data_IF_550981104284
#
_entry.id   IF_550981104284
#
_cell.length_a   1.000
_cell.length_b   1.000
_cell.length_c   1.000
_cell.angle_alpha   90.00
_cell.angle_beta   90.00
_cell.angle_gamma   90.00
#
_symmetry.space_group_name_H-M   'P 1'
#
loop_
_entity.id
_entity.type
_entity.pdbx_description
1 polymer ?
#
# COMPACT_ATOMS: atom_id res chain seq x y z
N UNK A 1 -19.01 30.25 -49.54
CA UNK A 1 -17.46 29.76 -49.71
C UNK A 1 -16.33 30.44 -49.29
N UNK A 2 -16.14 29.95 -47.93
CA UNK A 2 -15.92 30.61 -46.84
C UNK A 2 -14.36 29.98 -46.84
N UNK A 3 -13.02 29.95 -47.52
CA UNK A 3 -11.93 29.18 -47.92
C UNK A 3 -11.20 28.85 -46.27
N UNK A 4 -11.34 27.28 -46.07
CA UNK A 4 -10.47 27.43 -44.89
C UNK A 4 -9.03 27.69 -45.28
N UNK A 5 -8.48 28.58 -45.52
CA UNK A 5 -7.07 27.98 -45.58
C UNK A 5 -5.67 28.34 -44.26
N UNK A 6 -5.96 27.08 -43.61
CA UNK A 6 -5.12 26.20 -42.38
C UNK A 6 -3.59 26.37 -43.61
N UNK A 7 -2.92 27.80 -43.28
CA UNK A 7 -1.41 27.85 -43.92
C UNK A 7 -0.58 26.35 -43.75
N UNK A 8 0.11 25.87 -44.93
CA UNK A 8 1.00 24.60 -44.58
C UNK A 8 1.63 24.66 -44.14
N UNK A 9 2.28 25.80 -43.73
CA UNK A 9 3.42 26.24 -42.58
C UNK A 9 3.21 25.89 -41.31
N UNK A 10 1.70 26.29 -40.80
CA UNK A 10 1.74 25.35 -39.61
C UNK A 10 1.29 24.16 -39.48
N UNK A 11 0.91 23.31 -40.47
CA UNK A 11 1.36 21.71 -40.71
C UNK A 11 2.34 21.33 -40.93
N UNK A 12 3.30 21.96 -41.43
CA UNK A 12 5.21 21.30 -41.36
C UNK A 12 5.04 21.71 -40.15
N UNK A 13 5.25 22.65 -39.36
CA UNK A 13 5.32 23.00 -37.78
C UNK A 13 5.10 21.91 -36.69
N UNK A 14 3.78 21.00 -37.15
CA UNK A 14 3.62 19.69 -35.82
C UNK A 14 4.31 19.02 -36.41
N UNK A 15 4.56 18.51 -37.78
CA UNK A 15 5.82 17.03 -37.79
C UNK A 15 7.12 17.38 -37.50
N UNK A 16 7.36 18.13 -37.35
CA UNK A 16 8.84 18.53 -37.38
C UNK A 16 8.53 18.58 -34.99
N UNK A 17 7.89 18.72 -34.51
CA UNK A 17 7.65 18.12 -33.26
C UNK A 17 8.07 16.67 -33.09
N UNK A 18 9.29 16.13 -32.51
CA UNK A 18 9.32 14.90 -31.67
C UNK A 18 8.10 14.24 -30.62
N UNK A 19 7.25 15.32 -30.53
CA UNK A 19 6.28 14.75 -29.68
C UNK A 19 4.91 15.80 -29.92
N UNK A 20 3.70 15.24 -29.84
CA UNK A 20 2.03 15.85 -30.07
C UNK A 20 2.10 16.77 -28.68
N UNK A 21 1.39 17.89 -29.28
CA UNK A 21 1.31 19.01 -27.75
C UNK A 21 0.88 18.39 -26.51
N UNK A 22 1.14 18.88 -25.26
CA UNK A 22 1.16 18.38 -24.40
C UNK A 22 -0.71 18.66 -23.53
N UNK A 23 -1.18 19.39 -24.33
CA UNK A 23 -2.58 19.90 -24.31
C UNK A 23 -3.51 18.70 -24.88
N UNK A 24 -3.35 18.27 -26.19
CA UNK A 24 -4.20 17.54 -26.81
C UNK A 24 -3.92 15.90 -26.37
N UNK A 25 -2.49 15.96 -25.97
CA UNK A 25 -2.41 14.04 -24.85
C UNK A 25 -3.42 14.21 -23.94
N UNK A 26 -3.40 15.52 -22.71
CA UNK A 26 -4.21 15.49 -21.76
C UNK A 26 -5.88 15.62 -22.39
N UNK A 27 -6.12 16.02 -23.00
CA UNK A 27 -7.66 16.24 -23.70
C UNK A 27 -7.96 14.51 -23.80
N UNK A 28 -7.15 13.97 -25.01
CA UNK A 28 -7.63 13.19 -24.76
C UNK A 28 -7.81 11.86 -23.53
N UNK A 29 -6.17 11.68 -22.72
CA UNK A 29 -6.24 11.22 -22.00
C UNK A 29 -7.59 10.99 -21.22
N UNK A 30 -7.89 12.35 -20.48
CA UNK A 30 -9.42 12.65 -19.75
C UNK A 30 -10.49 12.30 -20.66
N UNK A 31 -11.09 12.35 -21.85
CA UNK A 31 -12.31 12.31 -22.84
C UNK A 31 -12.13 10.76 -22.80
N UNK A 32 -10.61 9.76 -22.68
CA UNK A 32 -10.70 8.24 -22.70
C UNK A 32 -11.71 8.03 -21.49
N UNK A 33 -10.95 8.33 -20.52
CA UNK A 33 -11.03 7.89 -18.93
C UNK A 33 -12.50 8.46 -18.36
N UNK A 34 -13.24 9.54 -19.34
CA UNK A 34 -14.45 9.41 -18.90
C UNK A 34 -15.35 9.33 -19.96
N UNK A 35 -15.37 8.43 -21.08
CA UNK A 35 -15.95 8.29 -21.84
C UNK A 35 -16.69 9.13 -22.51
N UNK A 36 -16.44 10.35 -22.73
CA UNK A 36 -17.48 11.51 -22.64
C UNK A 36 -16.45 12.96 -23.10
N UNK A 37 -16.79 13.72 -24.32
CA UNK A 37 -16.04 15.14 -24.70
C UNK A 37 -16.61 16.28 -23.66
N UNK A 38 -17.89 15.94 -23.37
CA UNK A 38 -18.67 17.43 -22.52
C UNK A 38 -18.06 17.01 -20.93
N UNK A 39 -17.63 15.51 -20.34
CA UNK A 39 -17.08 15.34 -19.45
C UNK A 39 -15.58 15.92 -18.69
N UNK A 40 -14.98 15.38 -20.39
CA UNK A 40 -13.79 16.09 -20.41
C UNK A 40 -13.47 17.73 -20.35
N UNK A 41 -14.58 18.11 -20.88
CA UNK A 41 -14.45 19.36 -21.14
C UNK A 41 -14.60 20.35 -19.55
N UNK A 42 -15.92 19.45 -19.27
CA UNK A 42 -15.74 20.29 -17.85
C UNK A 42 -14.49 19.74 -16.40
N UNK A 43 -14.09 18.84 -16.82
CA UNK A 43 -13.00 18.47 -15.98
C UNK A 43 -11.75 19.18 -16.59
N UNK A 44 -11.56 19.29 -17.62
CA UNK A 44 -10.35 20.53 -17.79
C UNK A 44 -11.04 21.91 -17.63
N UNK A 45 -11.73 22.48 -17.39
CA UNK A 45 -12.49 23.70 -17.65
C UNK A 45 -12.06 24.39 -19.18
N UNK A 46 -12.41 23.58 -20.08
CA UNK A 46 -12.68 24.12 -20.91
C UNK A 46 -14.20 23.95 -21.79
N UNK A 47 -14.57 24.53 -23.28
CA UNK A 47 -15.30 23.82 -24.12
C UNK A 47 -16.02 22.95 -24.60
N UNK A 48 -16.66 21.99 -24.74
CA UNK A 48 -16.29 20.77 -25.22
C UNK A 48 -16.07 20.93 -26.92
N UNK A 49 -16.07 21.86 -27.47
CA UNK A 49 -15.31 22.81 -28.94
C UNK A 49 -13.81 22.75 -29.09
N UNK A 50 -13.66 23.19 -28.04
CA UNK A 50 -12.12 22.85 -27.62
C UNK A 50 -11.20 21.38 -27.10
N UNK A 51 -12.25 20.75 -26.65
CA UNK A 51 -11.66 19.37 -26.69
C UNK A 51 -11.85 18.40 -27.64
N UNK A 52 -12.86 18.86 -28.88
CA UNK A 52 -13.25 18.11 -30.06
C UNK A 52 -11.62 18.74 -30.77
N UNK A 53 -11.62 20.16 -30.23
CA UNK A 53 -10.34 20.17 -31.17
C UNK A 53 -8.70 19.76 -31.41
N UNK A 54 -8.45 19.63 -29.83
CA UNK A 54 -7.60 19.02 -29.34
C UNK A 54 -7.20 17.26 -29.58
N UNK A 55 -8.00 16.60 -29.49
CA UNK A 55 -8.33 15.72 -30.02
C UNK A 55 -8.48 15.32 -31.81
N UNK A 56 -8.90 16.41 -32.71
CA UNK A 56 -8.57 16.69 -34.19
C UNK A 56 -7.18 16.41 -34.18
N UNK A 57 -6.75 17.44 -33.63
CA UNK A 57 -5.15 17.65 -33.71
C UNK A 57 -4.00 16.49 -33.50
N UNK A 58 -4.34 15.77 -32.48
CA UNK A 58 -4.15 14.53 -32.22
C UNK A 58 -3.80 13.89 -33.15
N UNK A 59 -5.55 13.27 -33.70
CA UNK A 59 -5.83 12.27 -34.66
C UNK A 59 -4.85 12.83 -36.44
N UNK A 60 -4.36 13.77 -36.64
CA UNK A 60 -4.03 14.50 -37.53
C UNK A 60 -2.55 14.24 -37.09
N UNK A 61 -2.36 14.22 -35.94
CA UNK A 61 -0.38 14.59 -35.78
C UNK A 61 -0.28 12.63 -35.97
N UNK A 62 -1.08 12.04 -35.93
CA UNK A 62 -0.83 10.29 -35.47
C UNK A 62 -1.32 9.73 -37.14
N UNK A 63 -2.09 10.71 -37.81
CA UNK A 63 -2.76 10.32 -38.90
C UNK A 63 -4.02 8.98 -39.18
N UNK A 64 -4.36 9.10 -37.65
CA UNK A 64 -5.37 7.69 -37.23
C UNK A 64 -6.65 8.71 -36.02
N UNK A 65 -7.67 7.71 -36.48
CA UNK A 65 -8.89 7.91 -35.43
C UNK A 65 -8.46 7.42 -34.68
N UNK A 66 -8.37 8.41 -33.39
CA UNK A 66 -8.23 7.39 -31.84
C UNK A 66 -9.50 7.18 -31.24
N UNK A 67 -10.95 8.18 -32.07
CA UNK A 67 -12.42 8.28 -31.38
C UNK A 67 -12.99 7.05 -32.46
N UNK A 68 -14.62 6.68 -32.75
CA UNK A 68 -15.36 6.65 -33.23
C UNK A 68 -16.35 7.03 -32.78
N UNK A 69 -17.48 7.01 -33.54
CA UNK A 69 -18.84 7.73 -33.34
C UNK A 69 -19.71 6.97 -33.04
N UNK A 70 -20.88 6.12 -32.23
CA UNK A 70 -21.71 5.14 -32.47
C UNK A 70 -22.85 6.01 -31.63
N UNK A 71 -23.63 6.66 -32.98
CA UNK A 71 -24.90 7.78 -32.05
C UNK A 71 -23.90 8.72 -31.37
N UNK A 72 -24.78 9.07 -29.89
CA UNK A 72 -23.97 9.83 -28.94
C UNK A 72 -23.23 9.73 -28.25
N UNK A 73 -22.43 8.52 -28.31
CA UNK A 73 -21.57 7.50 -27.57
C UNK A 73 -19.89 8.02 -28.12
N UNK A 74 -18.93 8.20 -27.49
CA UNK A 74 -17.87 7.89 -27.98
C UNK A 74 -17.25 6.97 -27.56
N UNK A 75 -16.33 6.13 -28.65
CA UNK A 75 -16.02 4.78 -28.48
C UNK A 75 -14.37 5.15 -28.41
N UNK A 76 -13.56 4.29 -27.50
CA UNK A 76 -11.96 4.45 -28.46
C UNK A 76 -11.84 3.39 -29.30
N UNK A 77 -10.83 4.02 -30.67
CA UNK A 77 -10.42 3.11 -31.61
C UNK A 77 -9.38 1.52 -30.73
N UNK A 78 -8.64 1.06 -31.95
CA UNK A 78 -7.61 0.07 -31.19
C UNK A 78 -6.90 1.10 -30.68
N UNK A 79 -6.24 1.64 -31.84
CA UNK A 79 -4.80 2.83 -31.56
C UNK A 79 -5.73 3.73 -29.77
N UNK A 80 -6.78 4.14 -30.39
CA UNK A 80 -6.86 4.84 -28.76
C UNK A 80 -6.64 3.77 -27.71
N UNK A 81 -7.22 2.87 -27.89
CA UNK A 81 -7.31 1.82 -26.01
C UNK A 81 -5.31 2.10 -25.86
N UNK A 82 -4.84 1.61 -27.21
CA UNK A 82 -3.26 1.28 -26.50
C UNK A 82 -2.80 3.06 -26.10
N UNK A 83 -3.24 4.29 -26.71
CA UNK A 83 -2.56 5.24 -26.56
C UNK A 83 -3.12 5.37 -25.13
N UNK A 84 -4.65 5.53 -24.75
CA UNK A 84 -4.59 5.72 -23.58
C UNK A 84 -4.58 4.83 -22.12
N UNK A 85 -3.94 3.62 -22.63
CA UNK A 85 -3.51 2.80 -21.50
C UNK A 85 -2.03 3.39 -21.48
N UNK A 86 -0.88 3.74 -22.23
CA UNK A 86 0.33 4.38 -21.91
C UNK A 86 0.24 6.17 -21.53
N UNK A 87 -0.93 6.32 -21.59
CA UNK A 87 -1.01 8.21 -21.14
C UNK A 87 -1.73 8.38 -19.98
N UNK A 88 -2.40 7.19 -19.77
CA UNK A 88 -2.77 6.99 -17.94
C UNK A 88 -1.47 7.16 -16.99
N UNK A 89 -0.63 6.18 -17.70
CA UNK A 89 0.53 6.20 -16.73
C UNK A 89 1.34 7.06 -16.43
N UNK A 90 1.87 7.66 -17.84
CA UNK A 90 2.86 8.81 -17.50
C UNK A 90 2.27 10.18 -16.86
N UNK A 91 0.75 10.38 -17.66
CA UNK A 91 -0.21 11.80 -16.56
C UNK A 91 0.30 10.91 -15.29
N UNK A 92 -0.65 10.15 -14.76
CA UNK A 92 -0.09 10.02 -12.81
C UNK A 92 0.98 10.25 -12.63
N UNK A 93 2.15 9.90 -12.88
CA UNK A 93 3.53 10.21 -12.75
C UNK A 93 3.78 11.91 -12.64
N UNK A 94 3.02 12.53 -13.73
CA UNK A 94 3.10 13.89 -13.88
C UNK A 94 2.66 14.25 -12.85
N UNK A 95 1.71 14.47 -12.61
CA UNK A 95 0.51 14.70 -11.53
C UNK A 95 1.23 14.54 -10.43
N UNK A 96 1.77 13.07 -9.63
CA UNK A 96 2.37 12.61 -8.95
C UNK A 96 3.98 13.91 -8.35
N UNK A 97 4.25 14.09 -9.44
CA UNK A 97 5.69 15.02 -9.72
C UNK A 97 5.37 16.21 -9.19
N UNK A 98 4.28 16.77 -9.54
CA UNK A 98 3.51 18.44 -9.38
C UNK A 98 2.87 18.18 -8.17
N UNK A 99 2.36 17.33 -7.67
CA UNK A 99 1.87 16.90 -6.39
C UNK A 99 3.02 17.21 -5.32
N UNK A 100 4.15 16.02 -5.55
CA UNK A 100 5.27 16.33 -4.77
C UNK A 100 5.99 17.71 -4.27
N UNK A 101 5.59 18.75 -5.51
CA UNK A 101 6.33 19.91 -5.68
C UNK A 101 5.30 20.82 -4.43
N UNK A 102 4.13 20.69 -5.29
CA UNK A 102 2.84 21.45 -4.33
C UNK A 102 2.89 21.11 -3.13
N UNK A 103 3.19 20.19 -2.27
CA UNK A 103 2.38 19.17 -0.61
C UNK A 103 3.90 19.29 -0.09
N UNK A 104 5.19 19.44 -1.08
CA UNK A 104 6.76 20.00 -0.48
C UNK A 104 6.54 21.11 1.09
N UNK A 105 5.29 21.84 1.05
CA UNK A 105 4.89 22.93 2.40
C UNK A 105 4.49 21.94 3.32
N UNK A 106 5.07 20.47 3.84
CA UNK A 106 4.87 19.97 5.29
C UNK A 106 3.85 18.81 5.51
N UNK A 107 3.47 18.48 4.70
CA UNK A 107 3.35 17.11 4.77
C UNK A 107 3.87 15.67 4.40
N UNK A 108 3.40 14.65 5.01
CA UNK A 108 4.01 13.30 4.54
C UNK A 108 2.85 12.08 4.80
N UNK A 109 2.43 11.89 3.48
CA UNK A 109 1.56 10.89 3.07
C UNK A 109 1.89 9.43 3.55
N UNK A 110 1.92 8.28 4.54
CA UNK A 110 1.95 7.23 5.33
C UNK A 110 0.98 6.40 4.75
N UNK A 111 1.65 5.34 3.98
CA UNK A 111 0.80 3.50 4.18
C UNK A 111 1.44 3.14 5.17
N UNK A 112 0.53 2.21 5.64
CA UNK A 112 0.71 1.02 7.04
C UNK A 112 -0.40 0.03 6.83
N UNK A 113 0.18 -1.21 7.37
CA UNK A 113 -0.56 -2.24 7.92
C UNK A 113 -1.71 -1.92 8.50
N UNK A 114 -3.18 -2.32 8.49
CA UNK A 114 -4.17 -2.43 9.31
C UNK A 114 -3.64 -2.63 10.83
N UNK A 115 -3.31 -3.91 10.98
CA UNK A 115 -2.93 -4.42 12.43
C UNK A 115 -1.98 -3.37 13.63
N UNK A 116 -1.09 -3.17 12.65
CA UNK A 116 0.52 -2.87 13.13
C UNK A 116 -0.09 -1.21 13.59
N UNK A 117 -0.90 -0.07 12.18
CA UNK A 117 -1.61 0.91 12.95
C UNK A 117 -2.40 0.83 13.97
N UNK A 118 -3.41 -0.25 13.78
CA UNK A 118 -4.48 -0.35 15.28
C UNK A 118 -3.58 -0.51 17.01
N UNK A 119 -2.34 -1.37 16.45
CA UNK A 119 -1.69 -1.74 17.79
C UNK A 119 -0.96 -0.95 18.23
N UNK A 120 -0.33 -0.35 17.15
CA UNK A 120 0.87 0.45 17.57
C UNK A 120 1.52 1.69 17.16
N UNK A 121 1.15 1.85 15.85
CA UNK A 121 1.13 3.31 14.95
C UNK A 121 0.53 4.49 15.78
N UNK A 122 -0.89 4.35 15.26
CA UNK A 122 -1.62 5.46 15.94
C UNK A 122 -1.43 6.48 16.95
N UNK A 123 -0.71 5.45 18.50
CA UNK A 123 -0.14 6.53 19.51
C UNK A 123 0.85 6.90 19.24
N UNK A 124 1.95 5.98 18.74
CA UNK A 124 3.13 6.49 18.06
C UNK A 124 2.98 7.85 17.13
N UNK A 125 2.00 8.29 16.75
CA UNK A 125 1.84 9.23 15.61
C UNK A 125 1.17 10.15 16.31
N UNK A 126 0.38 10.03 17.14
CA UNK A 126 -0.20 11.26 18.20
C UNK A 126 0.98 11.64 19.14
N UNK A 127 2.26 11.09 19.34
CA UNK A 127 3.26 11.59 20.28
C UNK A 127 4.06 12.53 19.27
N UNK A 128 4.00 11.94 18.05
CA UNK A 128 5.10 12.09 17.10
C UNK A 128 4.38 14.08 16.78
N UNK A 129 2.68 13.93 16.48
CA UNK A 129 2.28 15.26 16.05
C UNK A 129 2.46 16.51 17.60
N UNK A 130 1.98 15.85 18.61
CA UNK A 130 2.48 16.72 20.05
C UNK A 130 4.09 17.42 19.87
N UNK A 131 5.18 16.53 19.40
CA UNK A 131 6.09 17.07 19.20
C UNK A 131 6.85 17.64 18.43
N UNK A 132 5.74 17.17 16.93
CA UNK A 132 6.10 17.83 16.05
C UNK A 132 5.02 18.00 14.96
N UNK A 133 4.90 19.48 15.06
CA UNK A 133 4.12 19.93 14.28
C UNK A 133 3.80 20.01 12.61
N UNK A 134 5.20 19.74 12.53
CA UNK A 134 5.91 19.35 10.97
C UNK A 134 6.72 18.53 10.83
N UNK A 135 6.43 17.25 9.95
CA UNK A 135 5.61 17.28 8.64
C UNK A 135 4.11 16.73 9.61
N UNK A 136 2.80 17.33 8.68
CA UNK A 136 2.13 16.72 9.01
C UNK A 136 1.92 15.17 8.40
N UNK A 137 1.54 14.22 9.46
CA UNK A 137 1.09 13.01 9.05
C UNK A 137 0.50 12.63 8.16
N UNK A 138 -0.10 12.71 7.17
CA UNK A 138 -1.82 11.94 6.37
C UNK A 138 -1.45 10.38 5.76
N UNK A 139 -2.07 9.40 7.27
CA UNK A 139 -2.15 8.35 7.10
C UNK A 139 -2.75 7.84 6.14
N UNK A 140 -2.77 6.40 5.48
CA UNK A 140 -3.90 5.68 5.40
C UNK A 140 -3.61 3.99 5.85
N UNK A 141 -4.34 3.40 6.51
CA UNK A 141 -4.53 2.41 7.24
C UNK A 141 -5.29 1.07 6.36
N UNK A 142 -4.26 0.75 5.47
CA UNK A 142 -4.78 -0.56 4.09
C UNK A 142 -4.79 -1.76 4.81
N UNK A 143 -5.52 -2.80 4.80
CA UNK A 143 -5.75 -4.01 4.93
C UNK A 143 -4.43 -4.70 3.70
N UNK A 144 -3.54 -4.89 3.74
CA UNK A 144 -2.45 -4.98 2.56
C UNK A 144 -2.35 -6.77 2.30
N UNK A 145 -2.80 -7.44 1.46
CA UNK A 145 -2.47 -8.61 0.84
C UNK A 145 -0.97 -8.95 0.64
N UNK A 146 -0.44 -7.76 -0.17
CA UNK A 146 0.74 -7.52 -0.62
C UNK A 146 1.47 -6.38 0.34
N UNK A 147 2.66 -6.77 0.67
CA UNK A 147 4.13 -5.86 1.42
C UNK A 147 4.21 -5.50 0.24
N UNK A 148 4.02 -4.89 -0.83
CA UNK A 148 4.32 -4.11 -1.52
C UNK A 148 3.73 -2.28 -1.62
N UNK A 149 4.43 -1.33 -2.54
CA UNK A 149 3.83 -0.33 -2.40
C UNK A 149 4.53 0.53 -3.73
N UNK A 150 3.78 0.88 -5.01
CA UNK A 150 4.19 1.35 -6.34
C UNK A 150 4.06 2.83 -5.75
N UNK A 151 5.04 3.74 -5.87
CA UNK A 151 5.24 4.80 -5.34
C UNK A 151 5.31 5.58 -6.34
N UNK A 152 5.39 5.45 -7.93
CA UNK A 152 4.78 5.62 -9.55
C UNK A 152 4.12 6.00 -9.19
N UNK A 153 2.77 5.12 -8.87
CA UNK A 153 1.08 5.15 -8.96
C UNK A 153 0.66 5.51 -7.97
N UNK A 154 0.82 4.81 -6.48
CA UNK A 154 0.19 5.12 -5.70
C UNK A 154 0.73 6.66 -5.06
N UNK A 155 -0.13 7.16 -4.45
CA UNK A 155 0.46 8.69 -3.90
C UNK A 155 0.37 8.46 -2.28
N UNK A 156 1.69 7.82 -2.08
CA UNK A 156 2.40 8.00 -0.68
C UNK A 156 3.62 8.18 -0.74
N UNK A 157 4.07 9.07 0.64
CA UNK A 157 5.52 9.39 0.37
C UNK A 157 6.53 8.39 0.94
N UNK A 158 5.69 7.66 1.67
CA UNK A 158 6.59 6.49 2.75
C UNK A 158 5.48 5.53 3.41
N UNK A 159 6.42 3.91 3.06
CA UNK A 159 4.92 2.83 3.73
C UNK A 159 5.82 2.07 5.03
N UNK A 160 5.22 2.08 5.49
CA UNK A 160 5.72 0.62 6.50
C UNK A 160 5.16 -0.88 5.81
N UNK A 161 6.06 -1.45 5.85
CA UNK A 161 5.81 -2.75 5.01
C UNK A 161 6.21 -4.00 6.16
N UNK A 162 5.59 -5.34 5.75
CA UNK A 162 6.41 -6.21 6.32
C UNK A 162 7.09 -7.03 5.40
N UNK A 163 8.42 -7.41 5.36
CA UNK A 163 9.03 -8.15 4.51
C UNK A 163 10.57 -8.54 4.73
N UNK A 164 11.26 -9.17 4.02
CA UNK A 164 12.61 -9.82 3.97
C UNK A 164 13.69 -8.53 3.79
N UNK A 165 13.66 -7.03 3.60
CA UNK A 165 14.03 -6.45 3.40
C UNK A 165 14.62 -6.01 1.93
N UNK A 166 13.52 -6.85 1.09
CA UNK A 166 13.42 -6.35 -0.24
C UNK A 166 12.30 -5.75 -1.00
N UNK A 167 12.03 -4.34 -1.13
CA UNK A 167 11.19 -3.74 -1.31
C UNK A 167 11.52 -2.92 -3.01
N UNK A 168 12.03 -3.58 -3.79
CA UNK A 168 12.40 -3.05 -5.55
C UNK A 168 13.75 -2.14 -4.95
N UNK A 169 14.15 -2.06 -6.34
CA UNK A 169 15.65 -1.83 -6.72
C UNK A 169 15.59 0.08 -6.63
N UNK A 170 14.37 0.17 -6.71
CA UNK A 170 14.19 1.81 -6.76
C UNK A 170 13.70 2.53 -5.43
N UNK A 171 13.73 1.88 -4.66
CA UNK A 171 13.43 1.62 -3.05
C UNK A 171 14.52 2.13 -1.57
N UNK A 172 14.55 2.81 -1.10
CA UNK A 172 15.36 2.77 0.09
C UNK A 172 14.05 2.03 1.54
N UNK A 173 14.85 1.51 2.20
CA UNK A 173 14.42 1.28 3.47
C UNK A 173 15.21 1.00 4.67
N UNK A 174 14.33 1.11 5.83
CA UNK A 174 14.84 0.77 7.31
C UNK A 174 14.51 0.02 8.12
N UNK A 175 14.87 -0.95 8.97
CA UNK A 175 13.86 -1.93 9.79
C UNK A 175 13.92 -1.18 11.04
N UNK A 176 12.11 -1.07 11.62
CA UNK A 176 12.03 -0.82 12.38
C UNK A 176 11.95 -2.10 13.61
N UNK A 177 11.63 -2.64 13.50
CA UNK A 177 11.74 -4.03 14.64
C UNK A 177 11.30 -5.55 13.56
N UNK A 178 11.52 -6.34 14.16
CA UNK A 178 11.29 -7.62 13.57
C UNK A 178 10.16 -8.40 14.51
N UNK A 179 9.46 -9.21 13.49
CA UNK A 179 8.50 -9.80 13.39
C UNK A 179 8.57 -11.69 14.54
N UNK A 180 7.70 -11.56 15.35
CA UNK A 180 8.31 -12.37 16.09
C UNK A 180 6.76 -13.11 16.24
N UNK A 181 6.20 -14.35 15.68
CA UNK A 181 5.22 -14.90 15.41
C UNK A 181 4.91 -15.49 17.22
N UNK A 182 3.95 -16.13 17.66
CA UNK A 182 3.55 -16.41 19.03
C UNK A 182 1.91 -16.64 18.94
N UNK A 183 1.81 -18.00 19.40
CA UNK A 183 0.35 -18.44 19.55
C UNK A 183 -0.41 -17.85 20.81
N UNK A 184 -1.55 -16.70 19.89
CA UNK A 184 -2.12 -16.38 21.19
C UNK A 184 -4.00 -17.01 22.04
N UNK A 185 -4.32 -16.76 22.78
CA UNK A 185 -5.53 -17.04 22.93
C UNK A 185 -6.31 -16.37 23.97
N UNK A 186 -7.26 -16.15 24.03
CA UNK A 186 -8.14 -15.63 26.06
C UNK A 186 -7.44 -16.21 26.84
N UNK A 187 -7.09 -15.65 28.20
CA UNK A 187 -6.57 -16.56 29.39
C UNK A 187 -7.44 -17.65 29.79
N UNK A 188 -8.89 -17.89 29.56
CA UNK A 188 -9.40 -19.18 29.84
C UNK A 188 -9.19 -20.25 28.84
N UNK A 189 -8.17 -19.93 28.00
CA UNK A 189 -8.22 -21.30 26.75
C UNK A 189 -6.83 -21.55 27.22
N UNK A 190 -5.52 -21.25 27.96
CA UNK A 190 -4.07 -21.50 28.05
C UNK A 190 -3.92 -22.53 28.29
N UNK A 191 -4.84 -23.03 29.49
CA UNK A 191 -4.57 -24.85 30.16
C UNK A 191 -5.00 -25.56 29.16
N UNK A 192 -6.45 -25.55 28.23
CA UNK A 192 -6.83 -26.25 27.48
C UNK A 192 -5.41 -26.75 25.99
N UNK A 193 -5.17 -25.24 25.73
CA UNK A 193 -3.95 -25.07 24.74
C UNK A 193 -3.01 -25.82 25.14
N UNK A 194 -1.96 -25.74 26.34
CA UNK A 194 -1.21 -26.49 26.78
C UNK A 194 -1.39 -27.73 26.48
N UNK A 195 -2.17 -28.39 26.99
CA UNK A 195 -2.53 -29.22 27.04
C UNK A 195 -2.83 -30.73 25.70
N UNK A 196 -3.18 -30.00 25.04
CA UNK A 196 -3.78 -30.43 23.69
C UNK A 196 -4.11 -29.26 22.42
N UNK A 197 -3.34 -28.71 21.97
CA UNK A 197 -3.44 -27.52 21.10
C UNK A 197 -4.31 -27.72 19.97
N UNK A 198 -4.32 -29.38 19.08
CA UNK A 198 -4.55 -30.30 18.49
C UNK A 198 -6.08 -30.31 18.90
N UNK A 199 -6.63 -29.74 19.72
CA UNK A 199 -7.67 -29.90 20.42
C UNK A 199 -8.73 -28.89 20.52
N UNK A 200 -7.99 -27.74 20.33
CA UNK A 200 -8.40 -26.38 20.38
C UNK A 200 -8.94 -25.67 19.06
N UNK A 201 -10.19 -25.09 18.52
CA UNK A 201 -10.36 -24.46 17.66
C UNK A 201 -8.70 -23.81 16.86
N UNK A 202 -8.71 -23.71 15.87
CA UNK A 202 -7.42 -22.93 15.67
C UNK A 202 -8.05 -21.88 14.85
N UNK A 203 -7.36 -20.52 14.43
CA UNK A 203 -7.76 -19.19 14.14
C UNK A 203 -6.50 -19.36 13.32
N UNK A 204 -6.53 -18.96 12.03
CA UNK A 204 -5.69 -18.73 10.65
C UNK A 204 -5.72 -17.34 10.42
N UNK A 205 -4.78 -16.23 11.06
CA UNK A 205 -4.82 -14.79 10.58
C UNK A 205 -4.85 -14.52 8.96
N UNK A 206 -4.19 -15.26 7.98
CA UNK A 206 -4.02 -15.49 7.00
C UNK A 206 -4.43 -16.20 6.11
N UNK A 207 -5.27 -16.46 4.77
CA UNK A 207 -6.07 -17.24 3.77
C UNK A 207 -5.06 -18.43 3.90
N UNK A 208 -3.54 -18.17 3.62
CA UNK A 208 -2.36 -19.04 3.13
C UNK A 208 -1.87 -20.01 4.81
N UNK A 209 -2.21 -19.86 5.67
CA UNK A 209 -2.21 -20.07 6.64
C UNK A 209 -0.81 -20.59 7.35
N UNK A 210 0.10 -19.56 6.71
CA UNK A 210 1.56 -19.59 6.55
C UNK A 210 1.96 -19.64 8.73
N UNK A 211 1.39 -18.40 9.13
CA UNK A 211 1.92 -18.17 10.46
C UNK A 211 1.85 -19.58 11.52
N UNK A 212 0.41 -20.55 11.28
CA UNK A 212 0.28 -21.45 12.11
C UNK A 212 1.87 -21.94 11.35
N UNK A 213 2.10 -22.22 9.89
CA UNK A 213 3.13 -23.78 9.78
C UNK A 213 4.07 -23.02 10.24
N UNK A 214 4.24 -21.88 10.03
CA UNK A 214 6.00 -21.07 10.29
C UNK A 214 6.42 -21.55 11.67
N UNK A 215 5.16 -21.13 12.58
CA UNK A 215 5.46 -21.47 13.74
C UNK A 215 5.71 -22.51 14.45
N UNK A 216 4.86 -23.90 14.14
CA UNK A 216 4.51 -25.44 14.23
C UNK A 216 5.90 -26.10 13.99
N UNK A 217 6.39 -25.38 12.84
CA UNK A 217 7.45 -26.35 12.23
C UNK A 217 9.05 -25.57 13.20
N UNK A 218 9.10 -24.89 13.68
CA UNK A 218 9.96 -24.68 14.60
C UNK A 218 9.75 -24.88 16.00
N UNK A 219 8.67 -25.16 16.14
CA UNK A 219 8.05 -25.55 17.63
C UNK A 219 8.36 -27.33 17.37
N UNK A 220 8.18 -27.89 16.34
CA UNK A 220 8.57 -29.19 16.66
C UNK A 220 7.45 -29.78 16.09
N UNK A 221 6.29 -29.59 15.91
CA UNK A 221 5.00 -29.86 16.30
C UNK A 221 3.95 -29.76 15.49
N UNK A 222 4.33 -29.52 13.85
CA UNK A 222 3.80 -29.59 12.75
C UNK A 222 3.02 -30.69 12.33
N UNK A 223 3.72 -31.90 12.38
CA UNK A 223 2.97 -33.14 12.03
C UNK A 223 1.85 -33.50 13.35
N UNK A 224 1.39 -33.13 14.57
CA UNK A 224 0.78 -33.22 15.68
C UNK A 224 -0.70 -32.16 15.62
N UNK A 225 -0.56 -31.45 14.62
CA UNK A 225 -1.59 -30.46 14.79
C UNK A 225 -2.15 -30.53 13.47
N UNK A 226 -3.21 -30.48 13.10
CA UNK A 226 -4.13 -30.26 11.99
C UNK A 226 -4.23 -28.92 11.51
N UNK A 227 -3.34 -28.05 10.97
CA UNK A 227 -3.55 -26.98 10.25
C UNK A 227 -4.68 -26.46 9.03
N UNK A 228 -4.87 -27.94 8.71
CA UNK A 228 -6.13 -27.88 7.70
C UNK A 228 -7.41 -27.37 8.40
N UNK A 229 -8.00 -27.08 9.18
CA UNK A 229 -9.10 -26.96 10.15
C UNK A 229 -8.53 -25.82 10.55
N UNK A 230 -10.12 -25.04 10.80
CA UNK A 230 -10.20 -23.99 11.66
C UNK A 230 -10.74 -22.69 11.00
N UNK A 231 -10.87 -21.88 11.64
CA UNK A 231 -11.37 -20.49 11.11
C UNK A 231 -10.00 -19.76 10.99
N UNK A 232 -10.55 -19.52 9.00
CA UNK A 232 -9.65 -18.48 8.37
C UNK A 232 -9.59 -17.12 8.29
N UNK A 233 -9.41 -15.79 8.82
CA UNK A 233 -9.27 -15.11 8.36
C UNK A 233 -8.71 -14.45 7.47
N UNK A 234 -8.49 -13.17 6.83
CA UNK A 234 -7.55 -12.42 5.99
C UNK A 234 -7.03 -11.16 6.61
N UNK A 235 -7.10 -10.71 8.03
CA UNK A 235 -6.36 -10.01 8.51
C UNK A 235 -5.77 -10.29 10.01
N UNK A 236 -4.46 -10.56 10.25
CA UNK A 236 -4.15 -10.68 11.65
C UNK A 236 -4.89 -9.84 12.68
N UNK A 237 -4.91 -8.83 12.23
CA UNK A 237 -6.40 -7.96 13.82
C UNK A 237 -7.62 -8.81 14.21
N UNK A 238 -8.34 -9.39 12.71
CA UNK A 238 -9.60 -10.03 13.11
C UNK A 238 -9.32 -11.61 13.76
N UNK A 239 -8.03 -12.27 13.42
CA UNK A 239 -7.81 -13.32 14.21
C UNK A 239 -7.36 -13.18 15.39
N UNK A 240 -7.00 -12.11 15.70
CA UNK A 240 -6.56 -11.46 17.14
C UNK A 240 -7.86 -11.28 17.91
N UNK A 241 -8.54 -10.43 17.80
CA UNK A 241 -10.30 -10.12 18.02
C UNK A 241 -11.00 -11.35 18.13
N UNK A 242 -10.92 -12.25 17.65
CA UNK A 242 -11.46 -13.83 17.51
C UNK A 242 -10.62 -14.83 18.82
N UNK A 243 -9.64 -14.71 18.81
CA UNK A 243 -8.82 -15.02 20.26
C UNK A 243 -9.26 -14.57 21.28
N UNK A 244 -9.10 -13.35 21.54
CA UNK A 244 -9.05 -12.27 22.54
C UNK A 244 -11.06 -12.44 23.00
N UNK A 245 -12.00 -12.91 22.09
CA UNK A 245 -13.17 -12.91 22.08
C UNK A 245 -13.40 -14.89 22.89
N UNK A 246 -12.37 -15.32 22.75
CA UNK A 246 -12.31 -16.75 23.32
C UNK A 246 -13.02 -17.91 22.13
N UNK A 247 -12.85 -17.51 21.17
CA UNK A 247 -13.48 -18.38 19.38
C UNK A 247 -11.80 -19.58 19.41
N UNK A 248 -10.70 -19.45 19.91
CA UNK A 248 -9.83 -20.24 19.46
C UNK A 248 -8.70 -20.04 20.22
N UNK A 249 -7.45 -20.58 19.53
CA UNK A 249 -6.13 -20.10 19.49
C UNK A 249 -5.31 -19.57 18.08
N UNK A 250 -5.38 -18.29 18.24
CA UNK A 250 -4.50 -17.87 16.94
C UNK A 250 -3.14 -17.85 16.87
N UNK A 251 -2.22 -16.89 15.80
CA UNK A 251 -0.62 -17.08 15.75
C UNK A 251 -1.35 -15.45 15.43
N UNK A 252 -0.24 -14.70 16.57
CA UNK A 252 -0.16 -13.39 16.30
C UNK A 252 1.12 -12.59 16.43
N UNK A 253 1.20 -11.52 16.03
CA UNK A 253 2.81 -10.93 16.44
C UNK A 253 3.24 -10.88 17.63
N UNK A 254 4.42 -10.58 18.66
CA UNK A 254 4.34 -10.66 19.56
C UNK A 254 4.82 -9.33 19.95
N UNK A 255 4.98 -8.41 19.51
CA UNK A 255 5.05 -6.71 19.71
C UNK A 255 3.61 -6.08 19.42
N UNK A 256 2.84 -6.46 18.81
CA UNK A 256 1.62 -6.21 18.19
C UNK A 256 0.47 -6.95 19.36
N UNK A 257 0.82 -7.43 20.14
CA UNK A 257 0.11 -8.85 21.13
C UNK A 257 0.47 -8.19 22.00
N UNK A 258 1.50 -7.70 22.45
CA UNK A 258 1.94 -7.09 23.85
C UNK A 258 0.85 -5.98 25.15
N UNK A 259 0.17 -5.39 24.37
CA UNK A 259 -0.36 -4.81 25.07
C UNK A 259 -1.68 -5.05 25.46
N UNK A 260 -2.29 -6.05 24.73
CA UNK A 260 -3.71 -6.85 24.82
C UNK A 260 -3.32 -8.30 26.05
N UNK A 261 -2.02 -8.86 26.08
CA UNK A 261 -1.29 -9.65 26.67
C UNK A 261 -1.30 -8.63 28.27
N UNK A 262 -0.70 -7.45 28.15
CA UNK A 262 -0.75 -6.82 29.70
C UNK A 262 -1.96 -6.22 30.11
N UNK A 263 -2.74 -6.00 29.15
CA UNK A 263 -4.19 -6.01 30.04
C UNK A 263 -4.87 -6.70 30.05
N UNK A 264 -4.35 -8.52 29.75
CA UNK A 264 -5.38 -9.25 30.27
C UNK A 264 -6.03 -10.15 29.46
N UNK A 265 -6.51 -9.10 28.05
CA UNK A 265 -7.23 -9.64 27.49
C UNK A 265 -7.09 -10.81 26.39
N UNK A 266 -5.19 -11.13 26.04
CA UNK A 266 -4.70 -12.13 25.37
C UNK A 266 -3.53 -12.96 26.80
N UNK A 267 -3.03 -14.33 26.21
CA UNK A 267 -2.04 -14.54 26.95
C UNK A 267 -1.59 -15.29 26.15
N UNK A 268 -0.10 -16.24 26.60
CA UNK A 268 0.56 -17.01 25.47
C UNK A 268 0.10 -18.12 26.48
N UNK A 269 -0.40 -19.35 25.00
CA UNK A 269 -0.28 -20.72 25.87
C UNK A 269 1.41 -21.39 25.89
N UNK A 270 1.92 -20.63 25.30
CA UNK A 270 3.53 -20.94 24.84
C UNK A 270 4.48 -20.22 24.87
N UNK A 271 5.51 -20.50 25.61
CA UNK A 271 6.83 -19.77 25.66
C UNK A 271 7.53 -19.50 24.38
N UNK A 272 7.45 -20.50 23.52
CA UNK A 272 8.16 -20.29 21.88
C UNK A 272 7.57 -19.19 21.20
N UNK A 273 8.57 -17.45 20.84
CA UNK A 273 8.36 -17.04 19.91
C UNK A 273 9.72 -17.36 18.85
N UNK A 274 8.66 -17.00 17.71
CA UNK A 274 9.41 -17.74 16.42
C UNK A 274 9.81 -16.29 15.27
N UNK A 275 10.78 -16.35 15.03
CA UNK A 275 11.45 -15.39 14.28
C UNK A 275 10.58 -15.76 12.67
N UNK A 276 10.27 -14.93 11.99
CA UNK A 276 10.08 -15.49 10.58
C UNK A 276 11.10 -14.96 9.76
N UNK A 277 12.04 -14.27 10.20
CA UNK A 277 13.02 -13.67 9.05
C UNK A 277 12.43 -12.57 8.31
N UNK A 278 11.29 -12.06 8.88
CA UNK A 278 10.68 -10.43 8.30
C UNK A 278 10.49 -9.91 9.13
N UNK A 279 10.52 -8.31 9.07
CA UNK A 279 10.34 -7.59 9.75
C UNK A 279 9.43 -6.14 9.05
N UNK A 280 9.23 -5.34 10.10
CA UNK A 280 8.45 -4.00 9.37
C UNK A 280 9.39 -3.07 9.19
N UNK A 281 9.28 -2.46 7.87
CA UNK A 281 10.69 -1.69 7.52
C UNK A 281 9.57 -0.09 6.90
N UNK A 282 10.33 1.10 7.17
CA UNK A 282 9.97 1.88 6.57
C UNK A 282 10.80 2.34 5.81
N UNK A 283 9.42 2.50 4.37
CA UNK A 283 10.40 2.22 2.86
C UNK A 283 9.79 3.75 2.06
N UNK A 284 10.64 3.80 1.27
CA UNK A 284 10.35 5.10 0.35
C UNK A 284 11.15 5.06 -0.76
N UNK A 285 10.59 5.80 -1.56
CA UNK A 285 11.71 6.18 -3.05
C UNK A 285 12.70 6.50 -3.15
N UNK A 286 13.81 6.53 -3.48
CA UNK A 286 15.24 6.51 -3.77
C UNK A 286 15.06 7.95 -4.10
N UNK A 287 14.49 8.03 -5.36
CA UNK A 287 14.08 9.45 -6.32
C UNK A 287 13.26 10.56 -5.03
N UNK A 288 13.50 10.85 -4.21
CA UNK A 288 12.92 11.56 -3.43
C UNK A 288 13.67 13.48 -3.38
N UNK A 289 12.93 13.94 -3.31
CA UNK A 289 13.76 15.76 -3.59
C UNK A 289 13.41 15.77 -2.42
N UNK A 290 13.16 16.15 -1.69
CA UNK A 290 13.01 16.35 0.60
C UNK A 290 13.05 15.04 1.40
N UNK A 291 14.13 14.31 1.73
CA UNK A 291 14.07 13.19 2.44
C UNK A 291 14.26 13.33 4.15
N UNK A 292 14.18 15.18 4.51
CA UNK A 292 14.05 15.00 5.87
C UNK A 292 13.06 14.55 6.44
N UNK A 293 11.70 15.21 6.06
CA UNK A 293 10.79 14.64 7.24
C UNK A 293 10.88 13.18 6.88
N UNK A 294 11.04 12.10 6.08
CA UNK A 294 10.86 10.72 6.58
C UNK A 294 12.04 10.47 7.44
N UNK A 295 13.33 11.12 7.24
CA UNK A 295 14.09 10.59 8.78
C UNK A 295 13.44 11.11 9.86
N UNK A 296 13.20 12.05 10.18
CA UNK A 296 12.89 12.74 11.34
C UNK A 296 11.35 11.72 11.47
N UNK A 297 10.62 11.45 11.21
CA UNK A 297 9.57 9.82 11.30
C UNK A 297 10.06 8.97 11.79
N UNK A 298 11.17 8.75 10.96
CA UNK A 298 12.40 7.22 11.28
C UNK A 298 12.79 7.23 12.54
N UNK A 299 13.69 8.19 12.52
CA UNK A 299 14.36 8.23 14.22
C UNK A 299 13.15 8.42 15.28
N UNK A 300 12.19 8.62 14.96
CA UNK A 300 11.25 9.51 15.82
C UNK A 300 10.19 7.64 16.22
N UNK A 301 9.89 7.01 15.34
CA UNK A 301 9.75 5.62 15.28
C UNK A 301 10.67 4.42 15.88
N UNK A 302 11.87 4.60 15.81
CA UNK A 302 12.86 3.94 16.52
C UNK A 302 12.38 4.09 17.83
N UNK A 303 12.67 5.56 18.98
CA UNK A 303 12.15 5.64 19.93
C UNK A 303 11.73 5.28 20.49
N UNK A 304 10.43 4.68 20.00
CA UNK A 304 9.29 4.44 20.54
C UNK A 304 8.78 3.00 19.59
N UNK A 305 9.71 1.81 19.24
CA UNK A 305 9.75 0.76 18.91
C UNK A 305 8.90 -0.20 20.26
N UNK A 306 8.41 -1.18 19.87
CA UNK A 306 7.21 -1.61 21.19
C UNK A 306 8.47 -2.38 22.08
N UNK A 307 8.10 -2.39 23.08
CA UNK A 307 8.87 -2.81 24.54
C UNK A 307 9.89 -4.13 24.20
N UNK A 308 11.01 -3.80 24.77
CA UNK A 308 12.07 -4.76 24.51
C UNK A 308 11.09 -6.68 24.87
N UNK A 309 11.99 -7.48 24.51
CA UNK A 309 11.57 -8.36 24.16
C UNK A 309 11.09 -9.34 25.45
N UNK A 310 9.90 -9.70 25.55
CA UNK A 310 9.89 -10.22 27.12
C UNK A 310 10.40 -11.27 28.04
N UNK A 311 10.63 -11.01 29.56
CA UNK A 311 11.83 -12.43 30.03
C UNK A 311 10.86 -13.45 29.81
N UNK A 312 11.03 -14.70 29.72
CA UNK A 312 10.56 -16.04 29.79
C UNK A 312 10.41 -16.59 28.71
N UNK A 313 10.90 -15.91 27.59
CA UNK A 313 10.29 -16.46 25.88
C UNK A 313 11.52 -17.07 25.68
N UNK A 314 11.17 -18.34 25.10
CA UNK A 314 12.36 -19.09 23.94
C UNK A 314 12.37 -18.52 22.68
N UNK A 315 13.41 -17.82 21.98
CA UNK A 315 13.70 -17.14 20.78
C UNK A 315 13.57 -18.33 20.10
N UNK A 316 12.76 -18.65 18.77
CA UNK A 316 13.42 -20.10 17.96
C UNK A 316 13.73 -18.68 16.30
N UNK A 317 14.13 -19.22 15.68
CA UNK A 317 14.58 -18.87 14.12
C UNK A 317 15.58 -17.79 14.20
N UNK A 318 15.86 -16.97 13.38
CA UNK A 318 16.99 -15.45 13.01
C UNK A 318 15.92 -14.49 12.63
N UNK A 319 16.26 -13.20 13.12
CA UNK A 319 15.41 -12.12 13.01
C UNK A 319 15.80 -11.99 11.48
N UNK A 320 15.22 -10.71 10.52
CA UNK A 320 16.10 -9.93 9.79
C UNK A 320 17.53 -9.24 9.98
N UNK A 321 18.31 -9.70 9.10
CA UNK A 321 19.34 -8.70 9.68
C UNK A 321 19.34 -7.36 9.46
#
# INVERSE_FOLDING_TARGET
MVSLNVSLTQYRKLTDMSMPPLYALRAFETAARLGSFSKAAAALHVTPGAVSRHISTLEAWFDCQLFTRQGPKVMLTDAGRQLASALAENFAAIDSACQTLRHQAGKLRLKSPSTLTMRWLLDVLQRFRQQHPRPVIEMSSVWMDRDSVDFSREPYDCAILLGDGHFGEETCHRLLFAEWLVPICAPSMVEAARQRLSACPLIHPTTDRRDWRRWLQHAGALSQTGINQGIVFDSLEQGTMAAMSGHGVSVGDLFLSLQAIRSGLLALPFTQAVATGEGYYLVWPKKRLNPQPVALLYHFLLAHIPAPFPDGLTRLGQPPK
#
